data_IF_926746651268
#
_entry.id   IF_926746651268
#
_cell.length_a   1.000
_cell.length_b   1.000
_cell.length_c   1.000
_cell.angle_alpha   90.00
_cell.angle_beta   90.00
_cell.angle_gamma   90.00
#
_symmetry.space_group_name_H-M   'P 1'
#
loop_
_entity.id
_entity.type
_entity.pdbx_description
1 polymer ?
#
# COMPACT_ATOMS: atom_id res chain seq x y z
N UNK A 1 24.97 -17.68 -18.66
CA UNK A 1 25.93 -16.73 -19.34
C UNK A 1 26.11 -15.58 -17.78
N UNK A 2 24.67 -15.16 -17.46
CA UNK A 2 24.84 -13.79 -16.39
C UNK A 2 25.58 -14.75 -15.38
N UNK A 3 24.57 -16.24 -14.69
CA UNK A 3 25.50 -16.85 -13.59
C UNK A 3 26.96 -17.03 -13.80
N UNK A 4 27.29 -17.73 -15.29
CA UNK A 4 28.76 -18.00 -14.99
C UNK A 4 29.66 -17.06 -14.79
N UNK A 5 29.14 -15.85 -15.10
CA UNK A 5 29.96 -14.25 -14.72
C UNK A 5 29.36 -14.19 -13.32
N UNK A 6 28.93 -14.49 -12.62
CA UNK A 6 28.12 -14.33 -10.96
C UNK A 6 27.74 -12.10 -11.17
N UNK A 7 26.91 -12.53 -13.10
CA UNK A 7 26.33 -11.15 -12.83
C UNK A 7 24.84 -11.50 -12.39
N UNK A 8 24.70 -11.20 -10.56
CA UNK A 8 23.57 -10.82 -9.92
C UNK A 8 22.50 -10.15 -10.52
N UNK A 9 23.15 -9.23 -11.00
CA UNK A 9 22.20 -7.92 -11.13
C UNK A 9 21.40 -8.37 -12.64
N UNK A 10 21.86 -8.65 -13.54
CA UNK A 10 21.54 -9.50 -15.32
C UNK A 10 20.41 -11.03 -14.57
N UNK A 11 21.13 -11.80 -14.07
CA UNK A 11 20.30 -13.07 -13.48
C UNK A 11 18.59 -12.99 -12.66
N UNK A 12 18.85 -11.41 -11.92
CA UNK A 12 17.98 -12.11 -11.08
C UNK A 12 16.29 -11.42 -11.63
N UNK A 13 16.34 -10.54 -13.13
CA UNK A 13 14.96 -10.65 -13.78
C UNK A 13 14.48 -11.44 -14.77
N UNK A 14 15.82 -12.72 -15.08
CA UNK A 14 15.34 -13.92 -15.71
C UNK A 14 14.13 -15.02 -14.88
N UNK A 15 14.55 -15.58 -13.44
CA UNK A 15 13.61 -16.09 -12.60
C UNK A 15 12.37 -15.77 -12.58
N UNK A 16 12.44 -14.08 -11.81
CA UNK A 16 11.29 -13.55 -11.98
C UNK A 16 10.76 -13.31 -12.94
N UNK A 17 10.57 -13.76 -14.66
CA UNK A 17 9.90 -13.60 -15.06
C UNK A 17 9.46 -14.54 -15.96
N UNK A 18 10.03 -15.67 -15.34
CA UNK A 18 9.95 -16.97 -16.32
C UNK A 18 8.98 -17.90 -15.57
N UNK A 19 8.08 -18.82 -16.37
CA UNK A 19 7.62 -19.98 -15.35
C UNK A 19 7.92 -20.81 -14.41
N UNK A 20 9.51 -20.69 -14.31
CA UNK A 20 10.04 -21.68 -12.86
C UNK A 20 9.62 -20.68 -11.44
N UNK A 21 9.50 -19.47 -11.98
CA UNK A 21 8.89 -18.99 -10.84
C UNK A 21 7.82 -19.23 -9.89
N UNK A 22 6.93 -19.38 -10.91
CA UNK A 22 5.81 -20.20 -10.39
C UNK A 22 5.89 -21.48 -9.37
N UNK A 23 6.90 -22.41 -9.97
CA UNK A 23 7.23 -23.21 -9.46
C UNK A 23 8.26 -23.41 -7.81
N UNK A 24 8.84 -21.94 -8.21
CA UNK A 24 9.85 -22.32 -6.26
C UNK A 24 9.43 -21.19 -5.51
N UNK A 25 7.86 -21.25 -5.56
CA UNK A 25 7.30 -20.54 -4.09
C UNK A 25 7.05 -18.75 -4.60
N UNK A 26 6.38 -18.19 -3.71
CA UNK A 26 6.71 -16.73 -3.35
C UNK A 26 7.68 -15.56 -3.19
N UNK A 27 8.09 -16.61 -2.47
CA UNK A 27 9.16 -15.82 -1.72
C UNK A 27 10.81 -16.69 -2.11
N UNK A 28 11.60 -16.19 -2.27
CA UNK A 28 13.06 -16.94 -2.23
C UNK A 28 13.67 -16.00 -1.47
N UNK A 29 14.59 -16.54 -0.86
CA UNK A 29 15.53 -16.30 -0.19
C UNK A 29 17.06 -17.17 0.19
N UNK A 30 17.91 -17.00 0.11
CA UNK A 30 19.15 -17.99 -0.39
C UNK A 30 20.00 -16.95 -0.46
N UNK A 31 21.36 -17.37 0.29
CA UNK A 31 22.80 -16.69 0.22
C UNK A 31 22.87 -16.29 -1.23
N UNK A 32 22.50 -17.47 -2.39
CA UNK A 32 22.68 -16.88 -3.82
C UNK A 32 21.81 -16.05 -4.33
N UNK A 33 20.64 -16.10 -4.12
CA UNK A 33 19.62 -15.40 -4.30
C UNK A 33 18.47 -14.95 -3.71
N UNK A 34 17.94 -13.84 -3.61
CA UNK A 34 16.72 -12.90 -2.72
C UNK A 34 16.32 -12.72 -3.89
N UNK A 35 14.52 -12.83 -3.88
CA UNK A 35 13.50 -12.38 -5.11
C UNK A 35 12.25 -11.80 -4.00
N UNK A 36 12.37 -11.08 -3.89
CA UNK A 36 10.82 -10.25 -3.17
C UNK A 36 9.73 -10.33 -4.21
N UNK A 37 8.43 -11.21 -3.73
CA UNK A 37 7.18 -10.98 -4.41
C UNK A 37 6.89 -9.93 -4.92
N UNK A 38 7.11 -9.00 -4.03
CA UNK A 38 6.89 -7.67 -4.53
C UNK A 38 7.30 -6.82 -5.80
N UNK A 39 8.72 -7.59 -6.03
CA UNK A 39 9.25 -6.82 -7.64
C UNK A 39 8.97 -8.28 -8.56
N UNK A 40 7.78 -9.18 -8.32
CA UNK A 40 7.66 -10.12 -9.36
C UNK A 40 6.12 -9.43 -9.53
N UNK A 41 5.85 -8.18 -8.96
CA UNK A 41 4.40 -7.98 -9.64
C UNK A 41 3.33 -8.81 -9.04
N UNK A 42 3.08 -9.73 -8.38
CA UNK A 42 2.21 -10.34 -7.29
C UNK A 42 0.59 -9.91 -7.02
N UNK A 43 0.53 -8.77 -6.50
CA UNK A 43 -0.08 -8.43 -6.72
C UNK A 43 -0.04 -6.21 -6.59
N UNK A 44 -1.10 -5.90 -7.20
CA UNK A 44 -1.00 -4.14 -7.12
C UNK A 44 -1.17 -3.66 -5.83
N UNK A 45 -0.22 -2.51 -6.05
CA UNK A 45 -0.42 -1.65 -5.22
C UNK A 45 -0.98 -0.52 -5.47
N UNK A 46 -2.43 -0.52 -5.29
CA UNK A 46 -3.09 0.57 -5.89
C UNK A 46 -3.23 2.02 -4.81
N UNK A 47 -3.58 3.37 -5.31
CA UNK A 47 -3.51 4.31 -4.58
C UNK A 47 -4.70 4.27 -3.67
N UNK A 48 -4.42 4.56 -2.97
CA UNK A 48 -5.94 4.94 -1.97
C UNK A 48 -6.34 6.26 -2.13
N UNK A 49 -7.83 5.82 -2.44
CA UNK A 49 -8.57 6.81 -2.89
C UNK A 49 -10.02 6.87 -2.04
N UNK A 50 -10.49 7.30 -1.14
CA UNK A 50 -11.33 7.03 0.10
C UNK A 50 -12.32 7.70 -0.59
N UNK A 51 -12.60 8.65 -1.07
CA UNK A 51 -13.50 9.84 -1.59
C UNK A 51 -13.91 8.92 -3.06
N UNK A 52 -13.23 8.16 -3.61
CA UNK A 52 -13.62 7.77 -4.91
C UNK A 52 -13.70 6.34 -4.97
N UNK A 53 -13.77 5.42 -4.14
CA UNK A 53 -13.97 4.01 -4.16
C UNK A 53 -15.50 3.75 -3.49
N UNK A 54 -15.82 4.00 -3.76
CA UNK A 54 -17.09 3.20 -3.45
C UNK A 54 -17.19 2.01 -2.28
N UNK A 55 -17.92 1.77 -1.09
CA UNK A 55 -17.43 0.89 -0.34
C UNK A 55 -17.31 -0.49 -0.62
N UNK A 56 -16.09 -0.96 -0.12
CA UNK A 56 -15.78 -2.30 -0.97
C UNK A 56 -16.57 -3.84 -0.52
N UNK A 57 -17.03 -3.24 0.73
CA UNK A 57 -17.39 -4.36 1.78
C UNK A 57 -19.05 -4.35 2.40
N UNK A 58 -19.31 -5.19 2.09
CA UNK A 58 -20.88 -5.05 2.98
C UNK A 58 -20.66 -4.68 4.63
N UNK A 59 -21.83 -3.49 4.95
CA UNK A 59 -21.91 -3.64 6.47
C UNK A 59 -22.25 -4.59 7.42
N UNK A 60 -21.64 -4.88 8.32
CA UNK A 60 -22.48 -5.63 9.34
C UNK A 60 -21.39 -6.78 9.64
N UNK A 61 -22.13 -7.77 10.40
CA UNK A 61 -20.89 -9.01 11.11
C UNK A 61 -20.27 -9.30 9.94
N UNK A 62 -20.45 -9.92 8.67
CA UNK A 62 -19.42 -10.59 7.84
C UNK A 62 -19.41 -9.57 7.08
N UNK A 63 -18.21 -9.18 7.44
CA UNK A 63 -17.11 -7.75 6.83
C UNK A 63 -16.86 -8.62 5.14
N UNK A 64 -17.63 -9.35 4.61
CA UNK A 64 -17.33 -9.52 3.39
C UNK A 64 -16.71 -8.31 2.22
N UNK A 65 -15.45 -8.46 2.03
CA UNK A 65 -15.14 -7.34 0.33
C UNK A 65 -15.90 -7.79 -0.70
N UNK A 66 -16.72 -7.18 -1.54
CA UNK A 66 -17.81 -6.98 -2.38
C UNK A 66 -17.33 -6.77 -3.67
N UNK A 67 -16.00 -6.13 -4.00
CA UNK A 67 -15.39 -5.80 -4.45
C UNK A 67 -14.00 -7.03 -4.76
N UNK A 68 -14.02 -7.93 -6.16
CA UNK A 68 -13.79 -8.91 -6.05
C UNK A 68 -12.11 -8.67 -6.60
N UNK A 69 -11.78 -7.77 -7.35
CA UNK A 69 -10.65 -7.35 -7.95
C UNK A 69 -9.84 -7.16 -6.92
N UNK A 70 -10.27 -5.95 -5.56
CA UNK A 70 -9.73 -5.83 -4.10
C UNK A 70 -9.85 -6.74 -3.67
N UNK A 71 -10.60 -7.79 -3.62
CA UNK A 71 -10.39 -9.19 -2.66
C UNK A 71 -9.27 -9.73 -3.15
N UNK A 72 -9.22 -10.12 -4.68
CA UNK A 72 -8.37 -11.31 -5.12
C UNK A 72 -7.09 -10.27 -4.69
N UNK A 73 -6.91 -9.05 -5.15
CA UNK A 73 -5.44 -8.87 -4.70
C UNK A 73 -4.93 -8.59 -3.19
N UNK A 74 -5.77 -8.39 -2.08
CA UNK A 74 -5.86 -8.36 -1.18
C UNK A 74 -5.39 -9.80 -0.69
N UNK A 75 -6.19 -10.97 -0.99
CA UNK A 75 -5.79 -12.44 -0.66
C UNK A 75 -3.95 -12.57 -1.36
N UNK A 76 -3.79 -12.13 -2.60
CA UNK A 76 -2.01 -12.31 -3.13
C UNK A 76 -1.29 -11.53 -2.15
N UNK A 77 -1.58 -10.32 -1.74
CA UNK A 77 -0.63 -9.57 -0.40
C UNK A 77 -0.59 -10.72 0.52
N UNK A 78 -1.58 -11.00 1.04
CA UNK A 78 -1.39 -12.14 2.28
C UNK A 78 -0.80 -13.46 2.34
N UNK A 79 -0.61 -13.93 0.93
CA UNK A 79 -0.10 -15.06 0.10
C UNK A 79 1.68 -14.78 0.49
N UNK A 80 1.42 -13.39 -0.14
CA UNK A 80 3.25 -13.36 0.23
C UNK A 80 3.58 -12.72 1.72
N UNK A 81 3.03 -11.92 1.92
CA UNK A 81 3.35 -11.56 3.48
C UNK A 81 3.42 -12.53 4.63
N UNK A 82 2.62 -14.24 4.51
CA UNK A 82 2.59 -14.88 5.33
C UNK A 82 3.64 -15.77 5.18
N UNK A 83 5.04 -15.79 4.26
CA UNK A 83 5.92 -16.27 4.14
C UNK A 83 7.39 -15.29 4.37
N UNK A 84 6.65 -13.81 4.55
CA UNK A 84 7.80 -12.85 5.35
C UNK A 84 8.26 -13.30 6.78
N UNK A 85 9.45 -13.65 7.31
CA UNK A 85 9.71 -13.61 8.53
C UNK A 85 9.32 -12.45 10.02
N UNK A 86 9.58 -11.26 9.36
CA UNK A 86 9.08 -9.76 9.54
C UNK A 86 8.64 -8.73 8.37
N UNK A 87 7.85 -8.19 8.26
CA UNK A 87 7.45 -6.90 7.29
C UNK A 87 8.28 -5.68 7.66
N UNK A 88 8.31 -5.28 6.28
CA UNK A 88 8.91 -3.81 6.13
C UNK A 88 8.17 -2.95 6.31
N UNK A 89 8.72 -1.85 5.83
CA UNK A 89 7.85 -0.38 5.74
C UNK A 89 6.96 -0.50 4.60
N UNK A 90 7.39 -1.16 4.02
CA UNK A 90 6.37 -1.02 2.23
C UNK A 90 5.21 -1.71 2.41
N UNK A 91 5.71 -3.11 3.00
CA UNK A 91 4.40 -3.89 3.87
C UNK A 91 3.69 -3.74 4.77
N UNK A 92 3.73 -2.72 5.37
CA UNK A 92 3.27 -2.08 6.42
C UNK A 92 1.86 -0.88 5.77
N UNK A 93 3.17 -0.58 4.59
CA UNK A 93 2.06 0.59 3.63
C UNK A 93 1.22 -0.12 2.97
N UNK A 94 1.31 -0.92 2.50
CA UNK A 94 0.65 -2.27 1.39
C UNK A 94 -0.73 -2.61 2.28
N UNK A 95 -0.22 -2.73 3.62
CA UNK A 95 -1.56 -3.48 4.66
C UNK A 95 -2.28 -2.31 4.10
N UNK A 96 -1.83 -0.92 5.16
CA UNK A 96 -3.03 0.05 5.33
C UNK A 96 -3.60 0.71 3.88
N UNK A 97 -3.18 0.42 2.71
CA UNK A 97 -4.10 0.52 1.74
C UNK A 97 -5.15 -0.16 1.69
N UNK A 98 -4.83 -1.90 2.05
CA UNK A 98 -6.00 -2.88 2.13
C UNK A 98 -7.09 -2.43 2.98
N UNK A 99 -6.28 -2.31 4.34
CA UNK A 99 -7.21 -2.29 5.84
C UNK A 99 -8.15 -0.79 5.50
N UNK A 100 -7.57 0.11 5.05
CA UNK A 100 -8.50 1.38 4.86
C UNK A 100 -9.43 1.47 3.68
N UNK A 101 -9.22 0.72 2.25
CA UNK A 101 -10.12 0.34 1.56
C UNK A 101 -11.72 -0.30 1.74
N UNK A 102 -11.18 -1.35 3.19
CA UNK A 102 -11.87 -2.16 3.72
C UNK A 102 -12.48 -1.25 4.79
N UNK A 103 -12.44 -0.17 5.42
CA UNK A 103 -13.08 0.59 6.59
C UNK A 103 -12.44 -0.11 7.64
N UNK A 104 -11.63 -0.39 8.03
CA UNK A 104 -10.77 -1.39 8.87
C UNK A 104 -9.87 -0.48 9.55
N UNK A 105 -10.62 0.97 9.94
CA UNK A 105 -9.49 1.91 9.84
C UNK A 105 -8.65 1.78 11.20
N UNK A 106 -9.28 1.19 12.14
CA UNK A 106 -8.05 1.07 13.68
C UNK A 106 -7.15 0.02 12.86
N UNK A 107 -6.91 -0.95 12.69
CA UNK A 107 -5.86 -1.91 11.93
C UNK A 107 -5.26 -1.25 10.96
N UNK A 108 -5.37 -0.26 10.13
CA UNK A 108 -4.82 0.56 9.05
C UNK A 108 -3.92 1.36 9.62
N UNK A 109 -4.39 2.27 10.79
CA UNK A 109 -3.71 3.21 11.78
C UNK A 109 -3.21 2.30 12.27
N UNK A 110 -2.61 0.84 13.41
CA UNK A 110 -2.04 0.69 13.77
C UNK A 110 -0.33 -0.18 12.74
N UNK A 111 -0.74 -0.42 11.61
CA UNK A 111 -0.25 -0.73 10.81
C UNK A 111 0.66 0.77 10.39
N UNK A 112 0.16 1.64 10.26
CA UNK A 112 0.91 3.18 9.63
C UNK A 112 1.59 3.52 10.82
N UNK A 113 1.32 3.47 11.94
CA UNK A 113 2.19 3.59 13.06
C UNK A 113 3.29 2.97 13.14
N UNK A 114 3.39 1.75 12.46
CA UNK A 114 5.06 1.20 12.07
C UNK A 114 5.82 1.83 10.82
N UNK A 115 5.15 2.83 10.55
CA UNK A 115 5.54 3.19 8.71
C UNK A 115 6.67 4.42 9.01
N UNK A 116 8.11 4.07 8.74
CA UNK A 116 8.69 5.25 8.96
C UNK A 116 8.98 6.13 7.50
N UNK A 117 8.44 7.39 7.41
CA UNK A 117 8.37 8.23 5.79
C UNK A 117 9.76 8.21 5.40
N UNK A 118 10.82 8.13 5.88
CA UNK A 118 12.28 8.11 5.61
C UNK A 118 12.71 6.68 4.84
N UNK A 119 12.16 5.56 4.95
CA UNK A 119 12.58 4.37 4.81
C UNK A 119 11.23 3.59 3.81
N UNK A 120 10.31 4.03 3.45
CA UNK A 120 9.29 3.77 2.27
C UNK A 120 9.84 4.70 0.69
N UNK A 121 9.55 4.22 -0.01
CA UNK A 121 9.86 3.97 -1.32
C UNK A 121 8.95 5.36 -2.04
N UNK A 122 7.83 5.14 -1.55
CA UNK A 122 6.55 6.26 -2.44
C UNK A 122 6.16 7.66 -1.37
N UNK A 123 6.83 8.24 -1.26
CA UNK A 123 6.93 9.55 0.16
C UNK A 123 5.22 10.07 -0.38
N UNK A 124 4.78 10.13 -1.47
CA UNK A 124 3.82 11.06 -1.80
C UNK A 124 2.52 10.16 -1.25
N UNK A 125 2.22 8.64 -1.29
CA UNK A 125 1.57 7.80 -1.16
C UNK A 125 1.47 7.86 0.70
N UNK A 126 2.56 7.64 1.17
CA UNK A 126 2.75 7.99 2.72
C UNK A 126 2.09 9.35 3.29
N UNK A 127 2.34 10.49 2.62
CA UNK A 127 1.67 11.62 3.13
C UNK A 127 -0.04 11.99 2.51
N UNK A 128 -0.30 10.95 1.95
CA UNK A 128 -1.52 10.85 1.16
C UNK A 128 -2.20 10.12 2.75
N UNK A 129 -1.45 9.07 2.79
CA UNK A 129 -2.00 8.05 4.35
C UNK A 129 -2.03 9.25 5.46
N UNK A 130 -1.35 9.53 5.40
CA UNK A 130 -0.90 10.81 6.67
C UNK A 130 -2.16 11.37 6.97
N UNK A 131 -2.52 12.34 6.20
CA UNK A 131 -3.60 12.99 5.90
C UNK A 131 -4.75 11.85 6.27
N UNK A 132 -5.19 11.44 5.49
CA UNK A 132 -5.90 10.36 5.99
C UNK A 132 -6.20 10.26 7.74
N UNK A 133 -5.47 9.39 8.01
CA UNK A 133 -5.05 9.55 9.51
C UNK A 133 -5.30 9.93 10.12
N UNK A 134 -4.61 11.40 10.00
CA UNK A 134 -5.19 12.20 10.61
C UNK A 134 -6.00 13.12 10.64
N UNK A 135 -7.13 12.37 9.70
CA UNK A 135 -8.54 12.70 9.52
C UNK A 135 -9.40 11.46 10.57
N UNK A 136 -9.20 10.48 10.75
CA UNK A 136 -9.59 9.50 11.46
C UNK A 136 -9.17 9.38 13.17
N UNK A 137 -8.02 10.16 12.94
CA UNK A 137 -7.57 11.14 14.61
C UNK A 137 -8.24 12.15 15.37
N UNK A 138 -8.90 12.91 14.29
CA UNK A 138 -9.52 14.37 14.43
C UNK A 138 -8.04 15.34 14.55
N UNK A 139 -6.94 14.83 13.91
CA UNK A 139 -6.02 15.83 13.66
C UNK A 139 -5.73 16.69 12.53
N UNK A 140 -7.12 16.97 12.46
CA UNK A 140 -7.76 18.37 11.36
C UNK A 140 -6.38 19.44 11.33
N UNK A 141 -5.64 20.68 12.38
CA UNK A 141 -4.60 20.58 11.67
C UNK A 141 -3.48 20.25 11.03
N UNK A 142 -2.96 18.95 11.33
CA UNK A 142 -2.10 18.35 10.42
C UNK A 142 -2.28 17.81 9.80
N UNK A 143 -3.81 16.99 9.42
CA UNK A 143 -3.95 16.85 7.61
C UNK A 143 -4.09 17.99 6.68
N UNK A 144 -4.23 19.47 7.21
CA UNK A 144 -4.58 20.30 6.53
C UNK A 144 -2.66 21.00 6.22
N UNK A 145 -1.93 20.76 7.41
CA UNK A 145 -0.40 20.71 7.03
C UNK A 145 0.25 20.34 6.31
N UNK A 146 0.09 19.11 6.05
CA UNK A 146 0.16 18.07 4.96
C UNK A 146 -0.06 18.71 3.60
N UNK A 147 -1.27 18.46 3.36
CA UNK A 147 -2.51 18.56 2.44
C UNK A 147 -1.57 19.83 2.11
N UNK A 148 -1.68 20.78 2.30
CA UNK A 148 -0.80 22.63 1.80
C UNK A 148 0.40 22.08 1.34
N UNK A 149 1.47 20.97 1.48
CA UNK A 149 3.04 21.14 0.87
C UNK A 149 2.23 20.67 -0.91
N UNK A 150 1.44 20.04 -0.86
CA UNK A 150 0.82 19.87 -2.44
C UNK A 150 -0.16 20.44 -3.20
N UNK A 151 -0.17 21.54 -2.46
CA UNK A 151 -1.19 22.64 -2.98
C UNK A 151 -0.74 23.12 -4.74
N UNK A 152 0.64 22.79 -5.15
CA UNK A 152 1.51 23.38 -5.89
C UNK A 152 2.08 21.83 -7.10
N UNK A 153 1.55 20.67 -6.06
CA UNK A 153 2.21 19.32 -6.83
C UNK A 153 2.27 19.37 -8.42
N UNK A 154 3.21 19.28 -9.56
CA UNK A 154 3.06 19.23 -10.96
C UNK A 154 2.19 18.10 -11.14
N UNK A 155 1.78 16.76 -10.37
CA UNK A 155 0.60 16.21 -11.04
C UNK A 155 -0.62 16.82 -10.25
N UNK A 156 -1.26 16.68 -11.49
CA UNK A 156 -3.19 17.27 -11.27
C UNK A 156 -3.39 16.36 -10.07
N UNK A 157 -3.46 15.38 -10.55
CA UNK A 157 -4.58 14.17 -10.06
C UNK A 157 -3.88 13.89 -8.37
N UNK A 158 -2.79 14.15 -8.19
CA UNK A 158 -2.10 13.99 -6.56
C UNK A 158 -2.73 15.64 -6.27
N UNK A 159 -2.47 16.60 -6.73
CA UNK A 159 -3.08 17.83 -6.10
C UNK A 159 -4.47 17.75 -5.89
N UNK A 160 -5.38 17.69 -6.83
CA UNK A 160 -6.66 17.09 -6.69
C UNK A 160 -7.29 16.52 -5.70
N UNK A 161 -6.14 15.08 -5.43
CA UNK A 161 -6.79 14.24 -3.97
C UNK A 161 -6.34 14.86 -3.04
N UNK A 162 -5.41 15.99 -2.33
CA UNK A 162 -4.68 16.49 -1.48
C UNK A 162 -5.66 17.84 -1.71
N UNK A 163 -5.72 18.39 -2.33
CA UNK A 163 -7.13 19.30 -2.50
C UNK A 163 -8.84 19.31 -1.82
N UNK A 164 -8.90 18.06 -2.50
CA UNK A 164 -10.17 17.06 -1.81
C UNK A 164 -10.31 16.68 -0.53
N UNK A 165 -9.27 16.57 0.01
CA UNK A 165 -8.67 16.37 1.11
C UNK A 165 -9.27 17.15 2.60
N UNK A 166 -8.08 18.43 1.93
CA UNK A 166 -8.43 19.48 2.53
C UNK A 166 -10.22 20.42 2.45
N UNK A 167 -10.91 19.71 1.19
CA UNK A 167 -12.21 20.45 1.62
C UNK A 167 -13.05 19.57 2.17
N UNK A 168 -12.85 18.90 2.86
CA UNK A 168 -13.75 17.78 3.51
C UNK A 168 -13.63 17.51 5.22
N UNK A 169 -13.07 18.90 5.86
CA UNK A 169 -13.06 18.74 7.04
C UNK A 169 -14.56 19.10 7.87
N UNK A 170 -15.33 19.53 6.66
CA UNK A 170 -16.72 20.35 7.20
C UNK A 170 -17.68 18.57 7.55
N UNK A 171 -17.40 17.71 6.75
CA UNK A 171 -18.36 16.51 6.56
C UNK A 171 -17.97 15.46 7.60
N UNK A 172 -17.26 15.70 8.48
CA UNK A 172 -16.36 14.14 9.66
C UNK A 172 -17.41 15.29 10.80
N UNK A 173 -17.77 16.51 11.17
CA UNK A 173 -18.31 17.09 12.30
C UNK A 173 -19.70 16.76 12.76
N UNK A 174 -20.08 15.80 11.55
CA UNK A 174 -21.95 15.54 11.81
C UNK A 174 -22.03 13.59 12.03
N UNK A 175 -21.47 13.58 12.44
CA UNK A 175 -21.74 11.80 12.81
C UNK A 175 -21.29 11.97 14.66
#
# INVERSE_FOLDING_TARGET
HAQYHQDMDRFKPLPAKSSLASQCGLWIDSPLLKLDPTDRGWYEQLEYAPLVHARAHRLGKERRILNNRLHAQYLKLLEVLKYKPTLDQQDHLALCYYLFAQDRIEEGLAHFDQVEKEQVREKLQYDYFAVNAAFYRLELRKAEEIAKRYERFGIDRWRTLFAEARAHPVSYTHL
#
